data_IF_304869202701
#
_entry.id   IF_304869202701
#
_cell.length_a   1.000
_cell.length_b   1.000
_cell.length_c   1.000
_cell.angle_alpha   90.00
_cell.angle_beta   90.00
_cell.angle_gamma   90.00
#
_symmetry.space_group_name_H-M   'P 1'
#
loop_
_entity.id
_entity.type
_entity.pdbx_description
1 polymer ?
#
# COMPACT_ATOMS: atom_id res chain seq x y z
N UNK A 1 -7.64 -29.71 36.73
CA UNK A 1 -7.12 -31.14 37.04
C UNK A 1 -7.39 -31.37 38.68
N UNK A 2 -6.79 -32.25 38.93
CA UNK A 2 -6.71 -32.47 40.97
C UNK A 2 -5.51 -33.17 41.46
N UNK A 3 -5.09 -33.17 42.45
CA UNK A 3 -4.14 -33.66 43.19
C UNK A 3 -3.66 -34.60 42.69
N UNK A 4 -2.23 -35.46 42.21
CA UNK A 4 -1.48 -34.71 42.45
C UNK A 4 -1.08 -34.04 41.11
N UNK A 5 -1.77 -33.84 40.12
CA UNK A 5 -1.44 -33.43 39.12
C UNK A 5 -1.64 -31.80 38.53
N UNK A 6 -2.29 -30.99 39.48
CA UNK A 6 -2.47 -30.14 40.06
C UNK A 6 -1.71 -29.26 41.25
N UNK A 7 -0.51 -28.40 40.65
CA UNK A 7 0.12 -27.67 41.68
C UNK A 7 0.00 -26.68 42.50
N UNK A 8 -0.90 -26.19 42.08
CA UNK A 8 -2.47 -25.63 43.54
C UNK A 8 -2.30 -25.98 44.70
N UNK A 9 -2.77 -27.40 44.80
CA UNK A 9 -3.05 -28.57 45.86
C UNK A 9 -2.36 -28.45 46.65
N UNK A 10 -2.09 -28.21 48.17
CA UNK A 10 -1.04 -28.75 48.66
C UNK A 10 -1.86 -30.15 49.32
N UNK A 11 -3.08 -30.59 49.00
CA UNK A 11 -3.97 -32.19 49.19
C UNK A 11 -5.13 -32.45 48.33
N UNK A 12 -5.41 -33.47 48.16
CA UNK A 12 -6.66 -33.97 48.23
C UNK A 12 -8.46 -33.34 48.93
N UNK A 13 -7.81 -32.56 50.11
CA UNK A 13 -8.81 -31.99 50.80
C UNK A 13 -8.66 -30.37 50.91
N UNK A 14 -8.14 -29.65 49.73
CA UNK A 14 -8.01 -28.65 49.89
C UNK A 14 -9.02 -27.57 49.53
N UNK A 15 -9.74 -27.23 50.17
CA UNK A 15 -11.05 -26.76 49.36
C UNK A 15 -10.59 -25.02 49.34
N UNK A 16 -9.48 -25.00 48.74
CA UNK A 16 -8.76 -23.11 48.54
C UNK A 16 -8.06 -23.34 47.28
N UNK A 17 -9.23 -23.22 46.23
CA UNK A 17 -8.25 -23.48 44.61
C UNK A 17 -7.87 -21.76 44.71
N UNK A 18 -6.91 -21.66 45.96
CA UNK A 18 -6.06 -20.35 45.27
C UNK A 18 -5.11 -19.99 44.10
N UNK A 19 -6.02 -19.68 42.59
CA UNK A 19 -5.46 -19.88 41.59
C UNK A 19 -4.23 -19.45 41.75
N UNK A 20 -3.04 -20.56 41.47
CA UNK A 20 -1.83 -20.42 41.97
C UNK A 20 -1.11 -18.63 40.85
N UNK A 21 -2.12 -19.01 39.45
CA UNK A 21 -1.03 -17.78 38.52
C UNK A 21 -2.35 -17.53 37.77
N UNK A 22 -2.58 -16.57 38.51
CA UNK A 22 -3.76 -15.16 38.44
C UNK A 22 -3.51 -14.82 36.99
N UNK A 23 -1.96 -14.51 36.34
CA UNK A 23 -1.71 -13.85 35.16
C UNK A 23 -1.77 -15.11 34.04
N UNK A 24 -2.62 -16.06 33.72
CA UNK A 24 -2.86 -16.95 32.72
C UNK A 24 -3.74 -17.68 33.23
N UNK A 25 -5.23 -17.31 33.90
CA UNK A 25 -6.41 -18.13 34.02
C UNK A 25 -7.42 -17.20 33.33
N UNK A 26 -7.52 -16.18 32.40
CA UNK A 26 -8.31 -15.64 31.40
C UNK A 26 -9.27 -14.83 32.16
N UNK A 27 -8.90 -14.62 33.54
CA UNK A 27 -10.04 -13.78 34.76
C UNK A 27 -9.29 -12.10 35.10
N UNK A 28 -9.65 -11.16 35.25
CA UNK A 28 -9.42 -10.30 35.44
C UNK A 28 -9.57 -10.13 37.21
N UNK A 29 -8.87 -10.90 38.18
CA UNK A 29 -9.11 -10.70 39.31
C UNK A 29 -8.54 -9.65 40.15
N UNK A 30 -7.97 -8.93 39.77
CA UNK A 30 -7.77 -7.56 40.24
C UNK A 30 -8.89 -6.52 39.86
N UNK A 31 -9.61 -6.13 38.95
CA UNK A 31 -10.91 -5.92 38.37
C UNK A 31 -10.60 -4.55 37.78
N UNK A 32 -9.04 -4.48 37.18
CA UNK A 32 -8.63 -3.50 35.99
C UNK A 32 -8.90 -3.23 34.84
N UNK A 33 -9.49 -3.98 34.15
CA UNK A 33 -10.37 -4.51 33.02
C UNK A 33 -9.12 -4.82 32.25
N UNK A 34 -7.72 -5.19 32.58
CA UNK A 34 -6.79 -6.10 31.73
C UNK A 34 -6.68 -7.64 32.61
N UNK A 35 -6.59 -8.53 31.91
CA UNK A 35 -6.27 -9.79 32.25
C UNK A 35 -4.86 -11.10 31.19
N UNK A 36 -4.27 -11.20 32.74
CA UNK A 36 -3.57 -12.24 32.58
C UNK A 36 -1.93 -11.60 31.37
N UNK A 37 -0.56 -12.33 32.03
CA UNK A 37 0.54 -11.69 30.92
C UNK A 37 0.21 -11.72 29.53
N UNK A 38 0.75 -11.14 28.77
CA UNK A 38 1.50 -9.73 29.01
C UNK A 38 0.26 -8.26 28.82
N UNK A 39 -0.97 -8.94 28.88
CA UNK A 39 -1.67 -7.75 28.86
C UNK A 39 -2.48 -7.13 30.27
N UNK A 40 -1.98 -7.56 31.28
CA UNK A 40 -1.69 -7.23 32.58
C UNK A 40 -0.90 -6.54 33.10
N UNK A 41 -0.75 -5.47 33.64
CA UNK A 41 0.58 -4.58 34.10
C UNK A 41 0.74 -5.07 35.17
N UNK A 42 -0.20 -5.48 35.88
CA UNK A 42 0.39 -5.90 37.01
C UNK A 42 1.08 -7.48 37.34
N UNK A 43 1.08 -8.31 36.12
CA UNK A 43 1.92 -9.60 35.68
C UNK A 43 3.09 -9.41 35.26
N UNK A 44 4.34 -9.69 36.34
CA UNK A 44 5.78 -9.51 34.90
C UNK A 44 5.83 -11.20 34.53
N UNK A 45 4.82 -11.76 34.71
CA UNK A 45 4.89 -13.44 34.03
C UNK A 45 3.74 -14.10 34.01
N UNK A 46 3.49 -14.88 32.84
CA UNK A 46 2.36 -16.45 33.18
C UNK A 46 2.36 -17.06 34.53
N UNK A 47 3.40 -16.72 35.45
CA UNK A 47 4.02 -17.45 36.48
C UNK A 47 3.82 -16.67 37.56
N UNK A 48 3.35 -15.89 37.71
CA UNK A 48 2.46 -14.66 38.77
C UNK A 48 1.48 -15.12 39.22
N UNK A 49 1.78 -15.00 40.68
CA UNK A 49 0.43 -15.63 41.44
C UNK A 49 -0.71 -14.23 41.69
N UNK A 50 -0.13 -13.16 41.43
CA UNK A 50 -1.10 -12.04 41.45
C UNK A 50 -1.06 -11.15 40.21
N UNK A 51 -2.30 -10.59 39.46
CA UNK A 51 -2.26 -9.62 38.59
C UNK A 51 -2.37 -8.14 39.67
N UNK A 52 -2.19 -8.00 40.98
CA UNK A 52 -1.90 -7.08 41.59
C UNK A 52 -0.21 -6.60 42.07
N UNK A 53 0.03 -5.47 42.13
CA UNK A 53 -0.55 -4.15 41.83
C UNK A 53 -0.47 -3.88 40.22
N UNK A 54 -1.70 -3.47 39.81
CA UNK A 54 -1.41 -2.84 38.59
C UNK A 54 -0.89 -1.94 38.60
N UNK A 55 0.19 -1.36 37.72
CA UNK A 55 1.50 -0.22 37.42
C UNK A 55 0.13 0.85 36.45
N UNK A 56 -0.63 1.88 37.17
CA UNK A 56 -1.20 2.94 36.09
C UNK A 56 0.39 2.99 35.77
N UNK A 57 -0.07 3.29 33.87
CA UNK A 57 0.42 3.90 32.92
C UNK A 57 0.56 4.68 32.38
N UNK A 58 0.94 5.85 31.65
CA UNK A 58 0.26 6.73 30.78
C UNK A 58 -0.30 6.50 29.71
N UNK A 59 -0.44 4.70 29.98
CA UNK A 59 -1.52 4.26 28.74
C UNK A 59 -2.61 3.82 28.93
N UNK A 60 -2.79 3.40 30.02
CA UNK A 60 -4.00 3.47 30.96
C UNK A 60 -4.78 4.07 31.82
N UNK A 61 -4.07 5.36 32.19
CA UNK A 61 -4.29 6.17 33.42
C UNK A 61 -5.66 7.17 33.32
N UNK A 62 -6.34 7.14 32.05
CA UNK A 62 -7.56 7.93 31.86
C UNK A 62 -7.15 9.46 31.51
N UNK A 63 -6.15 9.73 31.38
CA UNK A 63 -5.61 11.20 30.90
C UNK A 63 -4.68 10.88 29.36
N UNK A 64 -4.93 11.61 28.27
CA UNK A 64 -4.17 12.15 27.64
C UNK A 64 -3.14 13.17 28.10
N UNK A 65 -1.71 12.04 27.99
CA UNK A 65 -0.35 12.59 28.57
C UNK A 65 0.03 13.34 27.16
N UNK A 66 0.32 12.91 26.13
CA UNK A 66 0.98 12.98 25.17
C UNK A 66 0.56 14.79 24.42
N UNK A 67 -0.92 15.24 24.99
CA UNK A 67 -1.86 16.16 24.18
C UNK A 67 -2.58 15.91 23.08
N UNK A 68 -2.55 14.92 22.29
CA UNK A 68 -2.91 14.61 20.81
C UNK A 68 -4.76 14.55 20.86
N UNK A 69 -5.65 14.34 21.95
CA UNK A 69 -6.33 14.49 22.30
C UNK A 69 -7.14 12.74 22.42
N UNK A 70 -6.45 11.74 22.07
CA UNK A 70 -6.64 10.39 22.01
C UNK A 70 -5.88 10.23 23.95
N UNK A 71 -6.77 9.11 24.30
CA UNK A 71 -6.24 9.40 26.30
C UNK A 71 -5.55 7.74 26.35
N UNK A 72 -5.61 6.70 25.90
CA UNK A 72 -5.12 5.77 26.05
C UNK A 72 -5.22 4.21 25.22
N UNK A 73 -4.43 2.96 25.15
CA UNK A 73 -4.67 2.05 24.53
C UNK A 73 -6.26 2.04 24.87
N UNK A 74 -6.98 0.96 23.22
CA UNK A 74 -6.10 0.75 21.80
C UNK A 74 -6.05 1.94 21.14
N UNK A 75 -7.07 3.31 21.57
CA UNK A 75 -7.68 3.89 20.67
C UNK A 75 -6.62 4.73 20.25
N UNK A 76 -5.17 5.34 21.69
CA UNK A 76 -4.00 5.97 21.35
C UNK A 76 -2.86 5.25 20.86
N UNK A 77 -2.40 5.93 19.67
CA UNK A 77 -1.35 5.04 18.90
C UNK A 77 -0.01 5.52 19.49
N UNK A 78 0.21 6.48 20.45
CA UNK A 78 1.35 6.87 20.94
C UNK A 78 1.66 5.43 22.28
N UNK A 79 0.56 4.55 22.26
CA UNK A 79 0.36 3.51 23.03
C UNK A 79 0.61 2.30 22.21
N UNK A 80 1.55 1.51 21.87
CA UNK A 80 1.66 0.06 21.72
C UNK A 80 1.09 -0.96 22.47
N UNK A 81 0.74 -0.99 23.82
CA UNK A 81 0.01 -1.77 24.87
C UNK A 81 -0.14 -0.68 25.94
N UNK A 82 -1.51 -1.18 26.51
CA UNK A 82 -1.68 -0.58 27.90
C UNK A 82 -0.75 -0.36 29.14
N UNK A 83 0.07 -1.58 28.84
CA UNK A 83 1.58 -1.53 30.07
C UNK A 83 2.75 -0.28 29.56
N UNK A 84 2.77 0.02 28.39
CA UNK A 84 3.67 0.65 28.49
C UNK A 84 3.68 2.65 29.20
N UNK A 85 5.06 2.62 29.56
CA UNK A 85 5.08 3.63 30.68
C UNK A 85 4.74 5.28 30.01
N UNK A 86 5.32 5.23 29.04
CA UNK A 86 5.19 6.36 28.37
C UNK A 86 4.11 6.17 27.33
N UNK A 87 3.27 7.32 26.79
CA UNK A 87 2.02 7.81 25.97
C UNK A 87 3.29 8.74 25.15
N UNK A 88 4.12 8.30 24.30
CA UNK A 88 5.04 8.56 23.82
C UNK A 88 5.70 8.43 22.50
N UNK A 89 5.54 8.42 20.82
CA UNK A 89 6.24 9.02 19.76
C UNK A 89 6.72 7.12 19.26
N UNK A 90 6.61 6.94 18.30
CA UNK A 90 7.07 7.98 17.47
C UNK A 90 5.52 7.70 15.77
N UNK A 91 4.62 8.24 16.42
CA UNK A 91 3.65 8.29 14.80
C UNK A 91 4.19 9.83 13.79
N UNK A 92 5.22 9.57 13.32
CA UNK A 92 5.56 10.56 11.67
C UNK A 92 4.72 10.50 11.44
N UNK A 93 3.42 9.41 10.96
CA UNK A 93 2.43 9.73 9.88
C UNK A 93 1.43 10.30 10.38
N UNK A 94 1.09 11.08 11.55
CA UNK A 94 0.22 11.73 12.11
C UNK A 94 0.54 13.38 13.25
N UNK A 95 2.59 13.36 13.15
CA UNK A 95 2.73 14.51 14.03
C UNK A 95 2.80 15.93 13.11
N UNK A 96 2.33 16.15 11.84
CA UNK A 96 2.19 17.18 11.28
C UNK A 96 3.76 17.72 10.75
N UNK A 97 4.81 16.94 10.08
CA UNK A 97 5.63 17.05 9.96
C UNK A 97 6.09 16.05 8.57
N UNK A 98 7.06 16.60 8.00
CA UNK A 98 7.40 15.73 7.03
C UNK A 98 8.80 15.20 7.56
N UNK A 99 8.99 14.29 8.51
CA UNK A 99 9.91 13.03 8.86
C UNK A 99 10.84 12.56 7.62
N UNK A 100 10.67 12.17 6.60
CA UNK A 100 11.46 11.58 5.63
C UNK A 100 11.86 12.45 4.44
N UNK A 101 11.10 14.02 4.74
CA UNK A 101 11.87 14.94 3.54
C UNK A 101 11.53 14.55 1.93
N UNK A 102 10.44 14.37 1.68
CA UNK A 102 9.83 13.44 0.99
C UNK A 102 9.03 14.47 0.11
N UNK A 103 8.39 15.41 0.83
CA UNK A 103 7.58 16.84 0.36
C UNK A 103 5.62 16.34 0.97
N UNK A 104 5.78 14.94 1.50
CA UNK A 104 4.04 14.75 2.00
C UNK A 104 4.90 14.62 3.33
N UNK A 105 3.51 14.77 4.40
CA UNK A 105 3.48 15.32 5.71
C UNK A 105 2.89 14.11 6.72
N UNK A 106 1.43 13.41 6.27
CA UNK A 106 1.08 12.55 7.20
C UNK A 106 0.38 11.64 5.85
N UNK A 107 0.06 10.54 6.95
CA UNK A 107 -1.22 9.83 6.54
C UNK A 107 -2.78 10.81 6.35
N UNK A 108 -3.21 10.50 4.91
CA UNK A 108 -3.29 9.47 4.16
C UNK A 108 -2.65 10.08 2.91
N UNK A 109 -1.85 11.13 3.03
CA UNK A 109 -1.14 11.92 1.88
C UNK A 109 0.15 11.35 1.85
N UNK A 110 0.86 10.94 2.64
CA UNK A 110 2.39 10.42 3.09
C UNK A 110 2.00 9.35 2.62
N UNK A 111 2.66 8.20 1.30
CA UNK A 111 2.58 6.81 0.98
C UNK A 111 4.05 5.99 1.32
N UNK A 112 5.02 7.24 2.43
CA UNK A 112 5.60 6.29 3.46
C UNK A 112 4.57 5.57 4.71
N UNK A 113 3.72 5.88 5.04
CA UNK A 113 2.82 5.76 6.09
C UNK A 113 1.80 4.36 5.11
N UNK A 114 1.56 3.49 5.99
CA UNK A 114 0.14 2.91 5.59
C UNK A 114 -0.66 2.84 6.33
N UNK A 115 -0.74 3.31 7.86
CA UNK A 115 -1.88 4.34 8.21
C UNK A 115 -1.35 5.46 9.56
N UNK A 116 -2.14 5.87 9.86
CA UNK A 116 -1.71 7.47 10.73
C UNK A 116 -0.86 6.67 11.85
N UNK A 117 -0.80 5.43 12.54
CA UNK A 117 0.18 5.24 13.68
C UNK A 117 1.03 4.71 13.47
N UNK A 118 1.45 4.67 12.14
CA UNK A 118 2.77 4.12 11.81
C UNK A 118 3.67 4.91 12.43
N UNK A 119 4.78 3.87 12.96
CA UNK A 119 6.21 5.02 13.86
C UNK A 119 6.97 5.54 13.04
N UNK A 120 6.71 5.13 11.47
CA UNK A 120 8.03 6.52 10.40
C UNK A 120 7.17 6.16 9.22
N UNK A 121 7.13 7.60 8.45
CA UNK A 121 7.12 8.01 7.45
C UNK A 121 8.32 7.64 5.92
N UNK A 122 8.81 6.91 6.70
CA UNK A 122 10.49 6.03 5.93
C UNK A 122 10.15 5.56 4.53
N UNK A 123 10.68 6.03 3.93
CA UNK A 123 10.25 6.54 1.98
C UNK A 123 9.71 5.08 1.74
N UNK A 124 8.59 5.29 0.79
CA UNK A 124 8.46 4.65 -0.40
C UNK A 124 8.91 5.03 -1.74
N UNK A 125 10.20 4.48 -1.72
CA UNK A 125 11.09 4.67 -3.37
C UNK A 125 10.79 4.01 -4.12
N UNK A 126 9.67 3.48 -4.50
CA UNK A 126 8.93 2.70 -5.33
C UNK A 126 7.53 3.24 -5.96
N UNK A 127 7.50 4.85 -5.53
CA UNK A 127 6.36 5.70 -6.30
C UNK A 127 6.97 6.15 -7.47
N UNK A 128 6.31 5.68 -8.33
CA UNK A 128 6.75 6.71 -9.39
C UNK A 128 5.91 7.95 -9.92
N UNK A 129 4.82 8.18 -9.03
CA UNK A 129 3.66 9.02 -9.18
C UNK A 129 4.31 10.57 -8.21
N UNK A 130 5.02 10.80 -7.42
CA UNK A 130 5.87 11.56 -6.65
C UNK A 130 7.19 11.99 -6.68
N UNK A 131 8.23 10.79 -7.92
CA UNK A 131 9.70 10.74 -7.36
C UNK A 131 10.07 11.85 -8.76
N UNK A 132 9.55 12.41 -9.41
CA UNK A 132 10.01 13.86 -10.48
C UNK A 132 10.46 13.15 -11.54
N UNK A 133 10.55 11.92 -11.69
CA UNK A 133 11.15 10.90 -13.16
C UNK A 133 9.80 11.00 -14.19
N UNK A 134 9.84 10.99 -15.30
CA UNK A 134 8.66 10.50 -16.60
C UNK A 134 9.19 9.16 -16.05
N UNK A 135 8.70 8.12 -15.47
CA UNK A 135 8.82 7.13 -15.34
C UNK A 135 8.55 6.14 -16.49
N UNK A 136 7.35 6.57 -17.22
CA UNK A 136 6.75 5.68 -19.04
C UNK A 136 7.18 6.43 -19.74
N UNK A 137 8.13 7.66 -19.57
CA UNK A 137 8.44 8.41 -20.93
C UNK A 137 7.43 8.85 -22.07
N UNK A 138 6.27 9.15 -21.57
CA UNK A 138 4.87 9.84 -22.37
C UNK A 138 4.64 11.85 -22.17
N UNK A 139 6.07 12.00 -21.63
CA UNK A 139 6.47 13.26 -21.21
C UNK A 139 5.60 14.48 -19.86
N UNK A 140 4.85 13.29 -19.46
CA UNK A 140 3.86 13.95 -17.93
C UNK A 140 4.77 13.30 -16.78
N UNK A 141 4.79 13.84 -15.52
CA UNK A 141 5.30 13.68 -14.43
C UNK A 141 4.40 13.74 -13.14
N UNK A 142 4.57 12.19 -12.32
CA UNK A 142 3.84 12.64 -11.30
C UNK A 142 2.55 12.83 -11.12
N UNK A 143 1.43 13.27 -10.36
CA UNK A 143 0.37 14.05 -10.48
C UNK A 143 0.26 14.74 -12.17
N UNK A 144 1.35 15.34 -12.71
CA UNK A 144 0.43 15.44 -14.17
C UNK A 144 0.16 14.61 -15.10
N UNK A 145 0.97 13.23 -14.74
CA UNK A 145 0.55 12.45 -15.28
C UNK A 145 -0.81 12.08 -15.04
N UNK A 146 -1.93 11.32 -16.13
CA UNK A 146 -3.18 10.75 -16.42
C UNK A 146 -3.30 9.53 -15.40
N UNK A 147 -2.09 9.15 -15.83
CA UNK A 147 -1.57 7.48 -15.35
C UNK A 147 -1.63 6.79 -13.47
N UNK A 148 -1.06 8.20 -13.17
CA UNK A 148 -0.84 8.55 -11.25
C UNK A 148 -2.30 9.19 -10.99
N UNK A 149 -3.22 8.09 -10.55
CA UNK A 149 -4.69 8.38 -9.34
C UNK A 149 -4.48 9.47 -8.42
N UNK A 150 -3.17 9.05 -7.73
CA UNK A 150 -2.67 10.03 -6.75
C UNK A 150 -1.29 9.40 -6.60
N UNK A 151 -0.71 10.42 -5.66
CA UNK A 151 0.54 10.75 -5.64
C UNK A 151 1.40 9.15 -4.90
N UNK A 152 0.43 8.44 -4.18
CA UNK A 152 0.75 6.89 -3.88
C UNK A 152 0.75 6.04 -4.93
N UNK A 153 0.42 5.97 -5.90
CA UNK A 153 0.45 5.21 -6.70
C UNK A 153 1.83 4.75 -7.20
N UNK A 154 2.15 3.25 -7.26
CA UNK A 154 3.48 2.90 -7.70
C UNK A 154 3.84 2.81 -9.16
N UNK A 155 2.96 3.13 -10.04
CA UNK A 155 3.75 3.46 -11.47
C UNK A 155 2.92 4.26 -12.43
N UNK A 156 3.37 4.97 -12.97
CA UNK A 156 3.08 5.97 -14.06
C UNK A 156 2.84 4.83 -15.48
N UNK A 157 3.36 3.70 -14.99
CA UNK A 157 3.18 2.57 -16.66
C UNK A 157 1.55 2.83 -16.56
N UNK A 158 0.59 3.30 -18.01
CA UNK A 158 -0.31 2.89 -18.49
C UNK A 158 -0.41 1.22 -18.69
N UNK A 159 -1.33 0.93 -17.94
CA UNK A 159 -1.90 -0.74 -18.60
C UNK A 159 -1.97 -0.75 -20.14
N UNK A 160 -0.90 -1.01 -20.55
CA UNK A 160 -0.73 -1.24 -21.98
C UNK A 160 -1.30 -2.00 -22.67
N UNK A 161 -3.14 -1.40 -23.27
CA UNK A 161 -4.05 -1.66 -23.81
C UNK A 161 -3.62 -1.59 -25.26
N UNK A 162 -2.63 -0.54 -25.82
CA UNK A 162 -2.72 -0.54 -27.37
C UNK A 162 -1.83 -1.41 -27.81
N UNK A 163 -2.10 -1.48 -29.23
CA UNK A 163 -1.45 -3.17 -29.75
C UNK A 163 -0.69 -2.27 -31.11
N UNK A 164 0.40 -2.85 -31.40
CA UNK A 164 1.09 -2.54 -32.87
C UNK A 164 -0.35 -2.47 -34.17
N UNK A 165 -0.07 -1.37 -34.65
CA UNK A 165 -0.77 -1.05 -35.89
C UNK A 165 -2.83 -1.05 -35.13
N UNK A 166 -3.24 -1.17 -34.17
CA UNK A 166 -4.14 -0.61 -33.72
C UNK A 166 -4.28 1.24 -34.17
N UNK A 167 -3.89 1.86 -34.49
CA UNK A 167 -3.64 2.96 -35.02
C UNK A 167 -4.96 4.14 -34.74
N UNK A 168 -5.97 3.66 -34.82
CA UNK A 168 -7.10 4.92 -34.64
C UNK A 168 -7.16 4.69 -33.35
N UNK A 169 -7.16 3.60 -32.13
CA UNK A 169 -6.87 3.51 -30.94
C UNK A 169 -8.24 2.62 -30.56
N UNK A 170 -8.94 1.92 -31.15
CA UNK A 170 -10.37 1.34 -31.01
C UNK A 170 -10.39 0.55 -29.96
N UNK A 171 -10.07 0.59 -28.81
CA UNK A 171 -9.73 -1.03 -27.70
C UNK A 171 -10.96 -1.73 -27.84
N UNK A 172 -10.37 -3.26 -27.94
CA UNK A 172 -11.26 -4.25 -28.18
C UNK A 172 -11.39 -4.77 -29.56
N UNK A 173 -11.37 -3.98 -30.76
CA UNK A 173 -11.17 -4.88 -31.95
C UNK A 173 -9.97 -5.10 -32.48
N UNK A 174 -9.49 -6.01 -33.38
CA UNK A 174 -8.96 -6.44 -34.07
C UNK A 174 -7.99 -5.46 -34.99
N UNK A 175 -7.11 -5.30 -35.24
CA UNK A 175 -6.25 -4.40 -36.41
C UNK A 175 -7.34 -4.79 -38.12
N UNK A 176 -7.56 -3.79 -38.69
CA UNK A 176 -8.60 -3.55 -39.34
C UNK A 176 -8.70 -2.78 -40.43
N UNK A 177 -9.05 -2.40 -41.50
CA UNK A 177 -9.31 -1.73 -42.73
C UNK A 177 -9.52 0.06 -41.76
N UNK A 178 -9.70 0.11 -40.78
CA UNK A 178 -10.13 1.62 -40.28
C UNK A 178 -8.63 2.22 -39.49
N UNK A 179 -7.90 1.24 -39.46
CA UNK A 179 -6.66 1.57 -38.79
C UNK A 179 -5.63 2.11 -40.34
N UNK A 180 -5.88 1.20 -41.09
CA UNK A 180 -5.28 1.57 -42.60
C UNK A 180 -5.78 2.85 -43.08
N UNK A 181 -7.15 3.08 -42.81
CA UNK A 181 -7.58 4.31 -43.59
C UNK A 181 -6.91 5.04 -42.25
N UNK A 182 -6.71 5.22 -40.93
CA UNK A 182 -6.09 5.90 -39.95
C UNK A 182 -4.78 6.70 -40.28
N UNK A 183 -3.87 5.57 -40.29
CA UNK A 183 -2.39 5.66 -41.04
C UNK A 183 -2.71 6.47 -42.51
N UNK A 184 -3.27 6.24 -43.22
CA UNK A 184 -3.25 6.82 -44.70
C UNK A 184 -3.43 8.18 -44.66
N UNK A 185 -4.74 8.58 -43.52
CA UNK A 185 -5.15 9.83 -43.12
C UNK A 185 -3.62 10.60 -42.66
N UNK A 186 -2.93 10.06 -41.56
CA UNK A 186 -2.01 10.71 -41.22
C UNK A 186 -0.89 11.19 -42.02
N UNK A 187 -0.51 9.90 -43.11
CA UNK A 187 0.71 10.20 -43.70
C UNK A 187 0.34 10.97 -44.85
N UNK A 188 -1.05 11.21 -45.30
CA UNK A 188 -1.19 11.80 -46.87
C UNK A 188 -1.92 13.03 -46.60
N UNK A 189 -3.02 12.75 -45.43
CA UNK A 189 -4.03 14.12 -45.39
C UNK A 189 -3.33 15.27 -44.06
N UNK A 190 -2.23 14.85 -43.52
CA UNK A 190 -1.49 15.48 -42.46
C UNK A 190 -3.00 15.47 -40.78
N UNK A 191 -3.78 14.22 -40.91
CA UNK A 191 -4.48 13.33 -39.75
C UNK A 191 -3.97 13.70 -38.35
N UNK A 192 -4.61 13.62 -37.45
CA UNK A 192 -3.95 13.42 -35.98
C UNK A 192 -3.17 12.29 -35.80
N UNK A 193 -2.30 12.79 -35.03
CA UNK A 193 -1.38 11.51 -34.82
C UNK A 193 -1.79 10.63 -33.69
N UNK A 194 -1.50 9.11 -33.56
CA UNK A 194 -1.80 8.08 -32.59
C UNK A 194 -1.75 8.56 -31.41
N UNK A 195 -2.32 7.89 -30.29
CA UNK A 195 -1.74 7.56 -29.26
C UNK A 195 -2.03 6.59 -28.83
N UNK A 196 -1.07 5.64 -28.57
CA UNK A 196 0.44 6.62 -28.06
C UNK A 196 0.92 6.44 -30.01
N UNK A 197 1.78 7.24 -29.97
CA UNK A 197 2.60 7.30 -31.36
C UNK A 197 3.10 6.02 -31.70
N UNK A 198 3.93 5.22 -31.25
CA UNK A 198 4.20 3.73 -31.97
C UNK A 198 2.94 2.94 -32.49
N UNK A 199 1.75 3.17 -32.19
CA UNK A 199 0.61 2.19 -32.84
C UNK A 199 0.42 2.47 -34.36
N UNK A 200 1.36 3.22 -34.92
CA UNK A 200 1.21 3.51 -36.55
C UNK A 200 2.43 2.96 -37.53
N UNK A 201 3.75 2.41 -36.44
CA UNK A 201 4.55 1.72 -36.40
C UNK A 201 4.45 0.51 -36.94
N UNK A 202 4.17 0.14 -37.85
CA UNK A 202 3.00 -1.45 -37.68
C UNK A 202 4.42 -2.61 -38.25
N UNK A 203 5.29 -1.74 -38.85
CA UNK A 203 6.64 -2.79 -39.18
C UNK A 203 8.02 -2.79 -37.94
N UNK A 204 7.25 -2.27 -37.20
CA UNK A 204 8.43 -1.76 -35.83
C UNK A 204 9.84 -1.25 -36.47
N UNK A 205 9.80 -0.61 -37.47
CA UNK A 205 11.64 0.04 -38.13
C UNK A 205 11.79 0.86 -37.05
N UNK A 206 11.16 2.00 -36.85
CA UNK A 206 10.67 3.13 -36.34
C UNK A 206 10.88 4.43 -36.60
N UNK A 207 10.44 3.90 -37.81
CA UNK A 207 9.86 5.24 -38.76
C UNK A 207 8.40 5.37 -38.75
N UNK A 208 7.69 6.57 -38.01
CA UNK A 208 6.40 6.52 -37.10
C UNK A 208 5.66 7.03 -38.61
N UNK A 209 4.54 6.02 -38.79
CA UNK A 209 3.21 6.18 -39.80
C UNK A 209 3.79 6.79 -41.34
N UNK A 210 4.00 6.06 -41.98
CA UNK A 210 4.80 6.38 -43.24
C UNK A 210 4.46 4.65 -44.45
N UNK A 211 4.79 4.93 -45.69
CA UNK A 211 4.04 4.77 -46.86
C UNK A 211 4.33 2.69 -46.79
N UNK A 212 5.85 2.48 -45.57
CA UNK A 212 5.81 0.80 -45.39
C UNK A 212 4.81 0.36 -44.70
N UNK A 213 4.42 0.99 -43.57
CA UNK A 213 3.58 0.63 -42.43
C UNK A 213 2.58 0.34 -43.03
N UNK A 214 1.78 1.39 -43.88
CA UNK A 214 0.59 1.23 -44.45
C UNK A 214 0.57 -0.22 -45.45
N UNK A 215 1.70 -0.28 -46.32
CA UNK A 215 1.83 -1.50 -47.24
C UNK A 215 1.37 -3.24 -46.07
N UNK A 216 2.77 -2.76 -44.85
CA UNK A 216 2.17 -3.80 -44.46
C UNK A 216 1.13 -4.11 -43.45
N UNK A 217 0.30 -2.94 -42.90
CA UNK A 217 -1.35 -3.58 -42.36
C UNK A 217 -1.93 -3.92 -43.71
N UNK A 218 -2.19 -3.33 -44.80
CA UNK A 218 -2.89 -3.66 -46.03
C UNK A 218 -2.33 -5.74 -46.16
N UNK A 219 -0.94 -6.18 -46.16
CA UNK A 219 -0.50 -7.45 -46.12
C UNK A 219 -1.03 -7.92 -44.77
N UNK A 220 -1.04 -7.79 -43.50
CA UNK A 220 -1.72 -8.15 -42.23
C UNK A 220 -2.78 -8.58 -42.67
N UNK A 221 -3.80 -7.30 -42.77
CA UNK A 221 -5.31 -7.62 -42.82
C UNK A 221 -5.71 -8.49 -43.90
N UNK A 222 -5.30 -8.37 -45.39
CA UNK A 222 -6.28 -8.56 -46.30
C UNK A 222 -5.18 -9.61 -47.13
N UNK A 223 -3.86 -10.06 -46.76
CA UNK A 223 -3.17 -10.99 -47.49
C UNK A 223 -1.96 -12.27 -46.36
N UNK A 224 -3.04 -11.77 -45.37
CA UNK A 224 -2.87 -13.02 -44.43
C UNK A 224 -0.96 -12.64 -43.92
N UNK A 225 -0.49 -11.92 -43.82
CA UNK A 225 0.61 -11.80 -43.57
C UNK A 225 1.33 -11.56 -42.26
N UNK A 226 2.32 -11.01 -41.74
CA UNK A 226 2.34 -11.26 -40.42
C UNK A 226 1.77 -10.38 -39.58
N UNK A 227 1.55 -10.51 -38.16
CA UNK A 227 1.13 -9.32 -37.51
C UNK A 227 1.98 -7.77 -37.36
N UNK A 228 1.35 -6.95 -36.80
CA UNK A 228 2.38 -6.03 -36.81
C UNK A 228 3.29 -6.52 -35.40
N UNK A 229 4.47 -5.09 -35.80
CA UNK A 229 5.67 -5.97 -35.29
C UNK A 229 5.78 -4.86 -33.59
N UNK A 230 6.09 -5.27 -32.30
CA UNK A 230 6.22 -4.20 -30.79
C UNK A 230 7.33 -3.56 -31.40
N UNK A 231 6.59 -1.66 -30.93
CA UNK A 231 8.03 -1.31 -30.85
C UNK A 231 7.70 -0.07 -29.81
N UNK A 232 8.43 0.87 -28.80
CA UNK A 232 8.32 1.37 -27.98
C UNK A 232 7.49 1.51 -27.06
N UNK A 233 7.64 2.62 -25.54
CA UNK A 233 7.00 2.38 -24.81
C UNK A 233 5.45 2.61 -25.38
N UNK A 234 4.14 1.45 -24.82
CA UNK A 234 3.03 1.23 -24.81
C UNK A 234 2.52 0.89 -26.32
N UNK A 235 3.45 0.50 -27.15
CA UNK A 235 3.39 -0.40 -28.46
C UNK A 235 4.08 -1.90 -28.11
N UNK A 236 4.19 -2.31 -26.98
CA UNK A 236 4.78 -3.28 -26.68
C UNK A 236 5.89 -4.34 -27.54
#
# INVERSE_FOLDING_TARGET
MDFPADTGCTNACDSLETFLDQCKDGIDNDGDGLSDYPADCGCESESDTSEAPNAVTQCNDGIDNDGDGVIDWPNDCACISPCDSLERFPDQCKDGLDNDGDGFIDYPNDCGCSNSCDSTEAPNSVRQCNDGIDNDGDGLIDLADTNCVDSCDFNEFTLCLARPGNANGDAGQAVNLVDIIFVVGKVFKSGPASNPLCATNANGDGVLANLTDIVYLVNYVFKGGPAPIPSGVCCL
#
